data_IF_992923334091
#
_entry.id   IF_992923334091
#
_cell.length_a   1.000
_cell.length_b   1.000
_cell.length_c   1.000
_cell.angle_alpha   90.00
_cell.angle_beta   90.00
_cell.angle_gamma   90.00
#
_symmetry.space_group_name_H-M   'P 1'
#
loop_
_entity.id
_entity.type
_entity.pdbx_description
1 polymer ?
#
# COMPACT_ATOMS: atom_id res chain seq x y z
N UNK A 1 -39.70 -12.17 31.12
CA UNK A 1 -38.80 -10.82 31.22
C UNK A 1 -37.71 -10.90 30.96
N UNK A 2 -37.93 -10.92 29.66
CA UNK A 2 -36.21 -11.19 28.94
C UNK A 2 -35.33 -10.12 28.61
N UNK A 3 -34.05 -10.33 29.63
CA UNK A 3 -33.22 -9.41 29.02
C UNK A 3 -31.88 -9.37 27.57
N UNK A 4 -32.57 -8.46 26.79
CA UNK A 4 -31.38 -8.45 25.45
C UNK A 4 -30.21 -8.06 25.44
N UNK A 5 -29.13 -8.90 25.46
CA UNK A 5 -27.92 -7.99 25.44
C UNK A 5 -27.89 -7.36 24.35
N UNK A 6 -27.59 -6.21 24.01
CA UNK A 6 -26.88 -5.36 22.94
C UNK A 6 -25.28 -5.72 22.54
N UNK A 7 -24.84 -5.93 21.47
CA UNK A 7 -23.18 -5.72 21.28
C UNK A 7 -23.29 -4.04 21.19
N UNK A 8 -22.91 -3.09 21.68
CA UNK A 8 -22.41 -2.00 21.05
C UNK A 8 -20.98 -2.32 20.40
N UNK A 9 -21.28 -1.88 18.92
CA UNK A 9 -20.06 -1.60 17.88
C UNK A 9 -19.54 -1.04 17.67
N UNK A 10 -18.67 -0.33 18.56
CA UNK A 10 -18.53 0.88 18.36
C UNK A 10 -17.67 1.45 17.12
N UNK A 11 -17.93 2.14 16.20
CA UNK A 11 -17.50 2.30 14.79
C UNK A 11 -16.18 3.15 14.98
N UNK A 12 -14.96 3.09 14.52
CA UNK A 12 -13.81 3.45 14.31
C UNK A 12 -13.59 4.83 13.84
N UNK A 13 -14.31 5.41 13.39
CA UNK A 13 -14.43 6.52 12.37
C UNK A 13 -14.20 8.03 12.92
N UNK A 14 -14.11 8.04 14.22
CA UNK A 14 -13.80 9.22 15.24
C UNK A 14 -12.96 8.87 16.28
N UNK A 15 -11.95 8.99 16.16
CA UNK A 15 -11.16 9.58 17.22
C UNK A 15 -9.47 9.69 16.82
N UNK A 16 -9.18 11.08 16.21
CA UNK A 16 -7.92 11.55 16.71
C UNK A 16 -8.01 13.19 16.56
N UNK A 17 -7.75 13.60 17.84
CA UNK A 17 -7.76 15.13 18.14
C UNK A 17 -7.03 14.97 19.29
N UNK A 18 -5.94 16.00 19.11
CA UNK A 18 -5.56 16.76 19.74
C UNK A 18 -3.63 16.16 19.33
N UNK A 19 -3.04 16.76 18.42
CA UNK A 19 -1.72 17.71 18.63
C UNK A 19 -1.49 18.51 17.41
N UNK A 20 -1.61 19.54 17.64
CA UNK A 20 -1.70 20.68 16.48
C UNK A 20 -1.57 20.65 15.39
N UNK A 21 -3.26 19.84 15.11
CA UNK A 21 -3.42 19.39 13.86
C UNK A 21 -3.09 20.77 12.85
N UNK A 22 -1.95 19.74 12.03
CA UNK A 22 -1.77 19.99 10.32
C UNK A 22 -2.83 20.18 9.91
N UNK A 23 -3.21 21.50 9.42
CA UNK A 23 -4.94 21.42 8.31
C UNK A 23 -4.34 19.99 7.15
N UNK A 24 -4.89 19.75 6.78
CA UNK A 24 -4.50 18.45 5.86
C UNK A 24 -4.84 19.25 4.92
N UNK A 25 -3.97 19.53 3.45
CA UNK A 25 -4.25 20.39 2.55
C UNK A 25 -5.33 19.34 1.45
N UNK A 26 -6.27 20.32 1.17
CA UNK A 26 -7.09 20.37 0.51
C UNK A 26 -7.49 20.44 -0.76
N UNK A 27 -7.93 19.85 -2.00
CA UNK A 27 -7.00 20.61 -3.60
C UNK A 27 -9.08 20.99 -3.80
N UNK A 28 -8.56 22.05 -4.58
CA UNK A 28 -9.75 23.41 -4.91
C UNK A 28 -10.11 23.49 -6.39
N UNK A 29 -10.79 22.92 -7.21
CA UNK A 29 -10.75 23.09 -8.53
C UNK A 29 -11.36 24.52 -9.11
N UNK A 30 -10.49 24.97 -9.96
CA UNK A 30 -11.27 26.40 -10.09
C UNK A 30 -11.36 26.03 -12.06
N UNK A 31 -12.07 27.19 -12.65
CA UNK A 31 -12.17 27.12 -14.01
C UNK A 31 -11.20 26.88 -14.66
N UNK A 32 -10.03 27.31 -14.32
CA UNK A 32 -8.45 27.22 -15.19
C UNK A 32 -7.55 26.90 -14.46
N UNK A 33 -7.67 26.69 -12.42
CA UNK A 33 -6.55 26.30 -11.91
C UNK A 33 -6.82 25.35 -11.02
N UNK A 34 -6.09 24.46 -10.58
CA UNK A 34 -6.01 23.43 -9.53
C UNK A 34 -5.48 24.46 -8.40
N UNK A 35 -5.61 24.34 -7.02
CA UNK A 35 -5.33 25.01 -5.81
C UNK A 35 -5.30 24.15 -4.70
N UNK A 36 -4.16 24.26 -4.18
CA UNK A 36 -4.07 23.23 -2.87
C UNK A 36 -4.13 24.43 -1.77
N UNK A 37 -5.43 24.51 -0.68
CA UNK A 37 -5.68 25.49 -0.21
C UNK A 37 -4.94 24.46 1.39
N UNK A 38 -4.23 25.46 1.75
CA UNK A 38 -3.78 24.79 3.53
C UNK A 38 -3.09 26.82 4.01
N UNK A 39 -3.25 27.25 5.61
CA UNK A 39 -2.71 28.35 5.77
C UNK A 39 -1.26 28.76 5.41
N UNK A 40 -0.74 27.53 5.65
CA UNK A 40 1.12 27.74 5.11
C UNK A 40 1.33 26.63 3.51
N UNK A 41 0.81 27.88 2.69
CA UNK A 41 1.14 27.28 0.73
C UNK A 41 2.23 25.82 1.12
N UNK A 42 3.36 26.10 1.42
CA UNK A 42 4.26 25.62 1.07
C UNK A 42 4.66 24.08 2.11
N UNK A 43 3.70 24.36 3.32
CA UNK A 43 3.12 23.14 4.12
C UNK A 43 2.61 22.32 3.29
N UNK A 44 1.11 23.26 2.68
CA UNK A 44 0.29 22.49 1.74
C UNK A 44 1.01 21.56 0.45
N UNK A 45 1.72 22.23 -0.30
CA UNK A 45 2.31 21.72 -1.05
C UNK A 45 3.53 20.43 -0.86
N UNK A 46 4.06 20.10 0.41
CA UNK A 46 4.88 19.18 0.97
C UNK A 46 4.02 18.32 1.91
N UNK A 47 2.58 17.83 2.61
CA UNK A 47 1.94 17.39 2.43
C UNK A 47 1.13 16.47 1.97
N UNK A 48 1.12 17.52 0.72
CA UNK A 48 0.01 16.46 -0.63
C UNK A 48 1.11 15.68 -1.52
N UNK A 49 2.43 16.65 -1.42
CA UNK A 49 3.09 15.61 -2.14
C UNK A 49 3.92 14.52 -1.33
N UNK A 50 3.19 14.09 -0.34
CA UNK A 50 4.17 13.05 0.88
C UNK A 50 2.42 12.35 1.05
N UNK A 51 1.62 12.60 0.39
CA UNK A 51 0.47 11.82 0.60
C UNK A 51 0.16 11.08 -1.01
N UNK A 52 1.04 11.55 -1.67
CA UNK A 52 0.68 11.40 -2.89
C UNK A 52 2.13 10.33 -3.55
N UNK A 53 2.72 10.42 -2.89
CA UNK A 53 4.35 9.79 -2.65
C UNK A 53 5.19 10.27 -4.03
N UNK A 54 4.93 12.29 -4.15
CA UNK A 54 5.49 12.42 -5.10
C UNK A 54 6.97 12.65 -4.72
N UNK A 55 7.81 12.87 -5.54
CA UNK A 55 9.58 12.89 -5.04
C UNK A 55 9.81 14.38 -4.67
N UNK A 56 8.95 15.40 -6.07
CA UNK A 56 9.56 16.95 -5.95
C UNK A 56 8.46 17.62 -6.65
N UNK A 57 8.24 18.70 -6.31
CA UNK A 57 6.57 19.56 -6.90
C UNK A 57 6.44 19.36 -8.77
N UNK A 58 7.26 18.71 -9.56
CA UNK A 58 6.95 18.67 -10.86
C UNK A 58 6.06 17.20 -11.12
N UNK A 59 6.22 16.23 -10.20
CA UNK A 59 5.85 15.06 -10.27
C UNK A 59 4.26 15.21 -8.99
N UNK A 60 4.64 15.94 -7.93
CA UNK A 60 2.99 16.49 -7.23
C UNK A 60 2.28 16.77 -8.74
N UNK A 61 2.85 17.98 -9.19
CA UNK A 61 1.63 18.85 -10.12
C UNK A 61 1.18 18.16 -11.00
N UNK A 62 2.22 16.57 -11.84
CA UNK A 62 2.33 16.29 -12.76
C UNK A 62 1.04 14.87 -11.93
N UNK A 63 1.17 14.64 -11.07
CA UNK A 63 0.58 13.17 -10.37
C UNK A 63 -1.04 14.19 -10.33
N UNK A 64 -1.27 15.06 -9.55
CA UNK A 64 -2.56 16.01 -9.18
C UNK A 64 -3.41 16.18 -10.55
N UNK A 65 -2.64 16.90 -11.65
CA UNK A 65 -3.16 16.96 -13.25
C UNK A 65 -3.71 15.84 -13.69
N UNK A 66 -3.13 14.75 -13.59
CA UNK A 66 -3.56 13.42 -13.68
C UNK A 66 -5.48 12.89 -12.97
N UNK A 67 -4.70 13.31 -11.47
CA UNK A 67 -6.50 12.55 -10.90
C UNK A 67 -7.02 13.85 -11.14
N UNK A 68 -6.87 14.70 -11.24
CA UNK A 68 -7.72 15.37 -11.84
C UNK A 68 -8.95 15.37 -13.39
N UNK A 69 -7.93 14.64 -14.07
CA UNK A 69 -8.50 14.31 -15.31
C UNK A 69 -9.65 12.76 -14.85
N UNK A 70 -9.09 11.79 -14.55
CA UNK A 70 -9.56 10.88 -13.90
C UNK A 70 -10.47 10.74 -12.95
N UNK A 71 -10.70 11.92 -12.32
CA UNK A 71 -11.93 12.32 -11.41
C UNK A 71 -13.19 12.73 -11.86
N UNK A 72 -13.36 13.65 -13.01
CA UNK A 72 -14.24 13.47 -14.05
C UNK A 72 -15.22 12.88 -14.31
N UNK A 73 -16.86 13.46 -14.07
CA UNK A 73 -18.20 12.84 -14.49
C UNK A 73 -18.69 13.89 -15.51
N UNK A 74 -19.14 13.01 -16.35
CA UNK A 74 -19.63 13.83 -17.75
C UNK A 74 -18.76 14.88 -18.34
N UNK A 75 -17.31 14.91 -18.36
CA UNK A 75 -16.19 15.64 -19.03
C UNK A 75 -16.07 16.95 -17.90
N UNK A 76 -16.35 16.66 -17.11
CA UNK A 76 -16.21 17.89 -15.79
C UNK A 76 -15.39 17.20 -14.85
N UNK A 77 -14.21 17.62 -14.22
CA UNK A 77 -13.56 17.43 -13.07
C UNK A 77 -14.48 17.87 -12.02
N UNK A 78 -14.39 16.34 -10.99
CA UNK A 78 -15.10 16.24 -9.46
C UNK A 78 -14.33 16.51 -8.36
N UNK A 79 -14.86 17.68 -7.51
CA UNK A 79 -13.82 17.74 -6.44
C UNK A 79 -13.72 16.84 -5.41
N UNK A 80 -15.30 16.11 -5.44
CA UNK A 80 -15.74 15.16 -4.38
C UNK A 80 -14.56 13.44 -4.49
N UNK A 81 -14.60 13.12 -5.93
CA UNK A 81 -14.03 11.91 -7.04
C UNK A 81 -12.15 12.26 -6.48
N UNK A 82 -12.10 13.54 -6.86
CA UNK A 82 -10.53 13.79 -6.46
C UNK A 82 -10.26 13.86 -4.79
N UNK A 83 -10.75 14.16 -4.10
CA UNK A 83 -10.31 14.12 -3.00
C UNK A 83 -10.92 12.94 -2.28
N UNK A 84 -12.00 11.90 -2.53
CA UNK A 84 -11.42 10.19 -2.58
C UNK A 84 -10.08 9.61 -3.08
N UNK A 85 -9.53 9.98 -4.38
CA UNK A 85 -8.76 9.42 -4.93
C UNK A 85 -7.46 9.42 -4.45
N UNK A 86 -7.44 11.16 -3.70
CA UNK A 86 -5.84 10.98 -2.69
C UNK A 86 -5.89 10.81 -0.86
N UNK A 87 -7.11 10.90 -0.75
CA UNK A 87 -7.47 9.87 0.31
C UNK A 87 -7.20 8.66 0.42
N UNK A 88 -7.57 7.78 -0.74
CA UNK A 88 -7.45 6.24 -1.23
C UNK A 88 -5.60 6.20 -1.45
N UNK A 89 -5.11 7.46 -2.07
CA UNK A 89 -3.65 7.06 -2.02
C UNK A 89 -2.85 7.03 -1.10
N UNK A 90 -3.31 7.89 -0.31
CA UNK A 90 -2.50 8.74 1.24
C UNK A 90 -2.75 7.03 2.06
N UNK A 91 -3.38 6.72 1.70
CA UNK A 91 -4.28 5.56 2.49
C UNK A 91 -3.34 3.88 2.44
N UNK A 92 -2.75 4.18 0.81
CA UNK A 92 -1.91 2.92 0.40
C UNK A 92 -0.29 3.46 1.08
N UNK A 93 -0.17 4.28 1.03
CA UNK A 93 1.03 5.17 1.65
C UNK A 93 2.05 4.56 0.36
N UNK A 94 2.14 5.23 -0.86
CA UNK A 94 3.27 4.68 -1.67
C UNK A 94 4.42 5.18 -1.16
N UNK A 95 5.62 4.43 -1.21
CA UNK A 95 7.10 4.61 -0.73
C UNK A 95 7.67 5.11 -1.22
N UNK A 96 8.06 5.15 -2.92
CA UNK A 96 8.53 5.59 -3.91
C UNK A 96 8.04 5.85 -5.39
N UNK A 97 8.57 6.42 -6.32
CA UNK A 97 7.63 7.34 -7.52
C UNK A 97 7.18 5.81 -7.92
N UNK A 98 7.42 4.70 -8.49
CA UNK A 98 7.24 3.32 -9.05
C UNK A 98 5.67 3.40 -8.40
N UNK A 99 5.69 2.90 -6.54
CA UNK A 99 4.53 2.72 -6.19
C UNK A 99 3.50 4.16 -6.06
N UNK A 100 4.04 5.55 -6.26
CA UNK A 100 2.98 6.24 -6.44
C UNK A 100 2.45 6.89 -7.62
N UNK A 101 3.00 6.36 -8.86
CA UNK A 101 2.62 5.82 -10.20
C UNK A 101 2.05 4.74 -10.50
N UNK A 102 1.72 3.58 -9.98
CA UNK A 102 1.37 2.06 -9.58
C UNK A 102 -0.16 2.34 -8.77
N UNK A 103 -0.10 3.20 -7.74
CA UNK A 103 -0.82 3.69 -6.87
C UNK A 103 -1.93 4.39 -7.50
N UNK A 104 -1.70 5.27 -8.52
CA UNK A 104 -2.37 6.35 -8.99
C UNK A 104 -3.02 5.84 -10.11
N UNK A 105 -2.30 4.22 -10.78
CA UNK A 105 -3.49 3.92 -11.80
C UNK A 105 -4.12 3.20 -10.99
N UNK A 106 -3.97 2.38 -10.18
CA UNK A 106 -4.79 1.42 -9.69
C UNK A 106 -6.13 2.10 -8.91
N UNK A 107 -5.89 3.32 -8.27
CA UNK A 107 -7.23 4.31 -7.79
C UNK A 107 -7.73 4.75 -9.22
N UNK A 108 -7.65 5.16 -10.31
CA UNK A 108 -7.90 5.27 -11.44
C UNK A 108 -8.75 4.28 -12.19
N UNK A 109 -8.29 2.95 -12.14
CA UNK A 109 -8.62 1.73 -12.59
C UNK A 109 -9.88 1.27 -11.82
N UNK A 110 -9.54 1.66 -10.05
CA UNK A 110 -10.95 1.05 -9.72
C UNK A 110 -12.32 2.07 -10.29
N UNK A 111 -11.81 3.79 -9.73
CA UNK A 111 -13.31 4.70 -10.31
C UNK A 111 -13.42 4.19 -11.77
N UNK A 112 -12.80 3.69 -12.84
CA UNK A 112 -13.32 3.37 -13.80
C UNK A 112 -13.78 2.36 -14.15
N UNK A 113 -14.37 1.66 -12.99
CA UNK A 113 -14.57 -0.32 -12.80
C UNK A 113 -15.77 0.24 -12.10
N UNK A 114 -15.82 1.11 -10.90
CA UNK A 114 -17.36 1.66 -10.21
C UNK A 114 -18.03 2.36 -11.21
N UNK A 115 -17.47 3.11 -12.11
CA UNK A 115 -18.50 3.80 -12.85
C UNK A 115 -18.85 2.63 -14.27
N UNK A 116 -17.91 1.73 -14.71
CA UNK A 116 -18.90 0.40 -15.72
C UNK A 116 -19.81 -0.52 -14.61
N UNK A 117 -19.71 -0.80 -13.43
CA UNK A 117 -20.81 -1.11 -12.44
C UNK A 117 -21.90 -0.40 -12.40
N UNK A 118 -22.00 1.03 -12.18
CA UNK A 118 -22.90 1.93 -12.17
C UNK A 118 -24.08 1.91 -13.44
N UNK A 119 -23.06 2.06 -14.48
CA UNK A 119 -23.72 2.14 -15.98
C UNK A 119 -24.38 0.65 -16.20
N UNK A 120 -23.68 0.01 -16.06
CA UNK A 120 -24.28 -1.75 -16.49
C UNK A 120 -25.45 -2.00 -15.52
N UNK A 121 -25.54 -1.30 -14.54
CA UNK A 121 -26.94 -1.25 -13.22
C UNK A 121 -28.24 -0.34 -13.81
N UNK A 122 -27.86 0.13 -15.19
CA UNK A 122 -28.55 1.64 -15.64
C UNK A 122 -29.04 1.39 -16.88
N UNK A 123 -28.70 0.51 -17.71
CA UNK A 123 -28.55 -0.02 -19.30
C UNK A 123 -29.59 -0.76 -19.20
N UNK A 124 -30.95 -0.80 -20.26
CA UNK A 124 -31.56 -1.79 -20.44
C UNK A 124 -31.16 -2.40 -22.11
N UNK A 125 -30.30 -1.64 -22.48
CA UNK A 125 -29.82 -1.68 -23.95
C UNK A 125 -28.51 -3.22 -23.92
N UNK A 126 -29.08 -4.17 -24.46
CA UNK A 126 -28.35 -5.37 -24.77
C UNK A 126 -26.68 -5.35 -25.26
N UNK A 127 -26.12 -4.36 -26.06
CA UNK A 127 -24.90 -4.45 -26.96
C UNK A 127 -24.51 -3.68 -25.94
N UNK A 128 -24.84 -2.33 -25.29
CA UNK A 128 -24.18 -1.89 -24.49
C UNK A 128 -23.68 -2.67 -23.11
N UNK A 129 -24.81 -3.74 -22.52
CA UNK A 129 -24.66 -4.26 -21.33
C UNK A 129 -23.57 -5.13 -21.61
N UNK A 130 -23.26 -5.76 -22.98
CA UNK A 130 -22.37 -6.50 -22.93
C UNK A 130 -20.80 -5.87 -22.94
N UNK A 131 -20.96 -4.67 -23.84
CA UNK A 131 -19.57 -3.71 -23.87
C UNK A 131 -19.22 -3.22 -22.74
N UNK A 132 -20.22 -2.42 -21.74
CA UNK A 132 -19.36 -2.38 -20.38
C UNK A 132 -19.06 -3.45 -19.50
N UNK A 133 -19.95 -4.82 -19.67
CA UNK A 133 -19.49 -6.36 -18.92
C UNK A 133 -17.63 -6.61 -19.34
N UNK A 134 -17.85 -6.39 -20.93
CA UNK A 134 -16.14 -6.58 -21.16
C UNK A 134 -15.17 -5.62 -19.95
N UNK A 135 -15.55 -4.53 -19.88
CA UNK A 135 -14.77 -3.24 -20.11
C UNK A 135 -14.69 -3.46 -18.20
N UNK A 136 -15.61 -3.99 -17.66
CA UNK A 136 -16.00 -3.57 -16.23
C UNK A 136 -14.78 -5.07 -15.48
N UNK A 137 -15.04 -6.07 -16.74
CA UNK A 137 -14.74 -7.50 -16.35
C UNK A 137 -12.57 -7.37 -16.86
N UNK A 138 -12.29 -6.65 -17.39
CA UNK A 138 -10.82 -6.16 -18.00
C UNK A 138 -10.09 -5.27 -16.66
N UNK A 139 -10.58 -4.31 -16.42
CA UNK A 139 -10.63 -3.45 -15.32
C UNK A 139 -10.73 -4.30 -13.56
N UNK A 140 -11.30 -4.81 -13.74
CA UNK A 140 -11.14 -5.64 -12.22
C UNK A 140 -9.86 -6.78 -12.70
N UNK A 141 -9.52 -7.30 -13.67
CA UNK A 141 -8.47 -7.97 -13.77
C UNK A 141 -7.03 -7.65 -13.43
N UNK A 142 -7.19 -5.82 -14.08
CA UNK A 142 -6.05 -5.48 -14.09
C UNK A 142 -5.95 -4.73 -12.73
N UNK A 143 -6.71 -4.81 -12.00
CA UNK A 143 -6.49 -4.08 -10.48
C UNK A 143 -6.03 -5.45 -9.60
N UNK A 144 -6.33 -6.55 -9.65
CA UNK A 144 -6.23 -7.48 -9.15
C UNK A 144 -4.33 -7.86 -9.19
N UNK A 145 -3.92 -7.80 -10.68
CA UNK A 145 -2.91 -7.76 -11.34
C UNK A 145 -1.70 -6.94 -10.71
N UNK A 146 -2.55 -5.77 -10.45
CA UNK A 146 -1.48 -4.35 -9.78
C UNK A 146 -1.66 -4.61 -8.15
N UNK A 147 -2.64 -5.02 -7.53
CA UNK A 147 -2.58 -5.25 -6.22
C UNK A 147 -1.24 -6.81 -6.42
N UNK A 148 -1.25 -7.81 -6.83
CA UNK A 148 -0.14 -8.57 -6.62
C UNK A 148 1.11 -7.83 -7.41
N UNK A 149 1.22 -7.01 -8.56
CA UNK A 149 2.43 -5.80 -8.34
C UNK A 149 2.83 -5.49 -7.01
N UNK A 150 1.94 -4.35 -6.77
CA UNK A 150 2.40 -3.64 -5.33
C UNK A 150 2.86 -4.55 -4.82
N UNK A 151 2.42 -5.48 -4.30
CA UNK A 151 2.98 -6.59 -3.05
C UNK A 151 4.00 -7.29 -3.53
N UNK A 152 4.49 -7.52 -4.67
CA UNK A 152 5.98 -8.29 -5.32
C UNK A 152 7.06 -7.03 -5.20
N UNK A 153 6.42 -5.86 -5.48
CA UNK A 153 6.96 -4.84 -5.59
C UNK A 153 7.64 -4.30 -4.14
N UNK A 154 6.80 -4.62 -3.01
CA UNK A 154 7.28 -4.28 -1.75
C UNK A 154 8.22 -5.62 -0.81
N UNK A 155 8.00 -6.17 -1.28
CA UNK A 155 8.33 -7.68 -0.93
C UNK A 155 9.75 -7.94 -1.41
N UNK A 156 10.40 -7.54 -2.36
CA UNK A 156 11.76 -7.54 -3.24
C UNK A 156 12.47 -6.71 -2.77
N UNK A 157 12.55 -5.66 -2.15
CA UNK A 157 13.28 -4.71 -1.04
C UNK A 157 13.55 -5.64 -0.10
N UNK A 158 12.81 -6.70 0.42
CA UNK A 158 13.37 -7.83 1.89
C UNK A 158 14.42 -8.50 1.49
N UNK A 159 14.53 -8.78 0.11
CA UNK A 159 15.48 -10.08 -0.50
C UNK A 159 16.07 -9.46 -1.34
N UNK A 160 17.00 -8.69 -1.06
CA UNK A 160 18.43 -8.56 -1.36
C UNK A 160 19.42 -9.90 -1.82
N UNK A 161 19.08 -10.72 -2.99
CA UNK A 161 19.89 -12.16 -2.93
C UNK A 161 21.27 -11.31 -3.05
N UNK A 162 22.00 -11.82 -2.14
CA UNK A 162 23.96 -11.88 -2.18
C UNK A 162 23.86 -12.54 -2.61
N UNK A 163 24.28 -13.22 -3.95
CA UNK A 163 25.47 -13.80 -4.60
C UNK A 163 26.68 -13.95 -4.41
N UNK A 164 27.28 -14.97 -3.46
CA UNK A 164 28.17 -15.18 -3.07
C UNK A 164 28.77 -16.52 -4.32
N UNK A 165 29.42 -16.31 -5.01
CA UNK A 165 30.43 -17.30 -5.66
C UNK A 165 31.37 -17.92 -4.85
N UNK A 166 31.07 -19.35 -4.21
CA UNK A 166 31.68 -19.82 -3.65
C UNK A 166 32.41 -21.12 -4.42
N UNK A 167 33.45 -21.09 -4.49
CA UNK A 167 34.33 -22.04 -4.94
C UNK A 167 34.22 -23.65 -4.23
N UNK A 168 33.50 -24.43 -4.83
CA UNK A 168 33.67 -25.76 -4.06
C UNK A 168 35.12 -26.50 -4.90
N UNK A 169 35.82 -26.76 -3.64
CA UNK A 169 36.38 -27.52 -3.99
C UNK A 169 36.67 -29.38 -4.21
N UNK A 170 37.68 -30.16 -4.87
CA UNK A 170 37.18 -30.91 -5.21
C UNK A 170 36.86 -31.67 -3.78
N UNK A 171 35.68 -32.32 -3.87
CA UNK A 171 35.24 -33.50 -2.61
C UNK A 171 33.77 -32.36 -1.53
N UNK A 172 34.09 -30.88 -1.71
CA UNK A 172 33.02 -30.00 -0.84
C UNK A 172 31.27 -30.49 -1.58
N UNK A 173 30.58 -30.14 -0.44
CA UNK A 173 29.04 -30.30 -1.07
C UNK A 173 28.46 -29.08 -0.49
N UNK A 174 28.07 -28.02 -1.86
CA UNK A 174 26.97 -27.10 -0.87
C UNK A 174 25.39 -27.53 -1.31
N UNK A 175 25.18 -27.25 -0.20
CA UNK A 175 23.15 -27.10 0.34
C UNK A 175 22.47 -25.83 -0.69
N UNK A 176 21.63 -25.92 -1.41
CA UNK A 176 20.95 -24.61 -1.39
C UNK A 176 19.66 -24.98 -1.43
N UNK A 177 19.07 -24.00 -0.25
CA UNK A 177 17.63 -24.46 -0.09
C UNK A 177 17.59 -23.71 1.57
N UNK A 178 16.63 -23.33 1.90
CA UNK A 178 16.01 -22.66 3.13
C UNK A 178 16.39 -23.58 4.57
N UNK A 179 17.64 -23.21 5.38
CA UNK A 179 18.09 -23.84 6.36
C UNK A 179 17.56 -23.44 7.49
N UNK A 180 16.62 -24.10 8.15
CA UNK A 180 15.86 -24.04 9.38
C UNK A 180 16.97 -24.25 10.24
N UNK A 181 17.78 -24.11 11.17
CA UNK A 181 18.29 -24.54 12.12
C UNK A 181 17.78 -24.27 13.73
N UNK A 182 17.08 -25.36 14.03
CA UNK A 182 16.69 -25.31 15.35
C UNK A 182 18.01 -25.81 16.46
N UNK A 183 18.13 -24.75 16.83
CA UNK A 183 19.41 -24.99 18.22
C UNK A 183 18.80 -25.63 19.11
N UNK A 184 19.01 -26.72 19.36
CA UNK A 184 18.85 -27.81 20.33
C UNK A 184 20.14 -27.75 21.61
N UNK A 185 19.84 -26.49 22.37
CA UNK A 185 21.30 -26.45 24.12
C UNK A 185 21.24 -27.56 24.65
N UNK A 186 22.35 -28.42 24.46
CA UNK A 186 22.76 -29.15 24.65
C UNK A 186 23.42 -28.78 26.22
N UNK A 187 22.80 -29.14 27.12
CA UNK A 187 23.85 -28.13 28.71
C UNK A 187 25.16 -29.41 28.72
N UNK A 188 26.05 -29.30 28.81
CA UNK A 188 26.88 -30.50 29.10
C UNK A 188 27.22 -29.76 30.64
N UNK A 189 26.62 -30.80 31.42
CA UNK A 189 27.52 -30.74 33.28
C UNK A 189 28.55 -31.18 33.38
N UNK A 190 29.40 -30.12 33.66
CA UNK A 190 30.94 -30.67 34.26
C UNK A 190 30.91 -31.49 35.08
N UNK A 191 30.29 -32.28 35.46
CA UNK A 191 30.91 -32.91 36.68
C UNK A 191 32.97 -32.76 37.54
N UNK A 192 33.27 -32.52 38.52
CA UNK A 192 34.19 -32.10 38.92
C UNK A 192 35.01 -33.45 39.09
N UNK A 193 36.27 -33.88 38.89
CA UNK A 193 36.92 -35.05 38.72
C UNK A 193 38.14 -34.60 39.73
N UNK A 194 38.28 -35.54 40.88
CA UNK A 194 39.43 -36.29 41.37
C UNK A 194 40.33 -35.44 42.48
N UNK A 195 40.20 -35.28 43.57
CA UNK A 195 41.02 -34.84 44.71
C UNK A 195 41.97 -36.32 44.73
N UNK A 196 43.34 -36.41 44.65
CA UNK A 196 44.11 -37.38 45.16
C UNK A 196 44.67 -37.09 46.53
N UNK A 197 44.74 -37.75 47.72
CA UNK A 197 45.30 -37.29 48.82
C UNK A 197 45.75 -38.53 49.66
N UNK A 198 46.63 -39.14 49.50
CA UNK A 198 47.02 -40.39 49.86
C UNK A 198 47.13 -40.94 51.64
N UNK A 199 48.09 -41.94 51.92
CA UNK A 199 48.84 -42.50 53.33
C UNK A 199 47.69 -43.35 53.55
N UNK A 200 48.39 -44.55 53.80
CA UNK A 200 48.27 -46.03 54.81
C UNK A 200 48.98 -45.07 56.23
N UNK A 201 48.97 -46.22 57.40
CA UNK A 201 48.40 -47.69 57.03
C UNK A 201 46.72 -48.20 57.94
#
# INVERSE_FOLDING_TARGET
MTTALEPHITSPLAANHRSGDAVTPRVKLYKRRIAISHPDPQAGERLLAEALGAVDRDALHGLLRQLVKASAIGQKPDETNLAFMISTIRSIAPKDSIEALLVSQMVSVHMAAMRCACRLACTDDLPQQETVTRALTRLSRTFAAQVEALSRHRNSDERAITVQNLSVQDGGRAIVGNVTQHASMLVAETGPSGTRQGANP
#
